data_IF_256325901856
#
_entry.id   IF_256325901856
#
_cell.length_a   1.000
_cell.length_b   1.000
_cell.length_c   1.000
_cell.angle_alpha   90.00
_cell.angle_beta   90.00
_cell.angle_gamma   90.00
#
_symmetry.space_group_name_H-M   'P 1'
#
loop_
_entity.id
_entity.type
_entity.pdbx_description
1 polymer ?
#
# COMPACT_ATOMS: atom_id res chain seq x y z
N UNK A 1 -4.75 8.49 2.47
CA UNK A 1 -4.58 9.35 1.31
C UNK A 1 -4.74 10.47 1.59
N UNK A 2 -5.40 10.94 2.53
CA UNK A 2 -5.36 12.57 2.78
C UNK A 2 -4.37 13.42 3.53
N UNK A 3 -3.54 12.19 3.91
CA UNK A 3 -1.57 12.63 4.40
C UNK A 3 -1.35 12.97 3.25
N UNK A 4 -1.03 12.11 2.45
CA UNK A 4 -0.20 11.98 1.01
C UNK A 4 -0.37 13.23 0.29
N UNK A 5 -2.10 13.30 0.28
CA UNK A 5 -2.44 14.57 -0.82
C UNK A 5 -1.75 15.39 -0.44
N UNK A 6 -1.92 16.09 0.83
CA UNK A 6 -1.99 17.73 1.33
C UNK A 6 -0.22 17.12 1.79
N UNK A 7 0.64 16.31 1.70
CA UNK A 7 1.92 16.47 1.56
C UNK A 7 2.68 16.56 -0.29
N UNK A 8 1.95 16.62 -0.86
CA UNK A 8 2.03 16.39 -2.02
C UNK A 8 3.78 15.43 -2.84
N UNK A 9 3.11 13.96 -2.45
CA UNK A 9 4.25 13.21 -1.96
C UNK A 9 3.57 12.52 -3.63
N UNK A 10 5.07 12.42 -3.89
CA UNK A 10 5.48 11.88 -5.31
C UNK A 10 4.94 10.18 -5.51
N UNK A 11 5.21 9.62 -3.98
CA UNK A 11 5.21 8.43 -4.44
C UNK A 11 5.13 7.02 -2.70
N UNK A 12 4.04 6.30 -2.51
CA UNK A 12 3.78 5.81 -1.51
C UNK A 12 4.92 4.70 -1.44
N UNK A 13 5.48 4.34 -0.83
CA UNK A 13 5.95 2.67 -0.14
C UNK A 13 5.42 2.06 0.66
N UNK A 14 5.31 1.24 1.07
CA UNK A 14 4.15 0.12 2.29
C UNK A 14 4.75 -1.24 2.19
N UNK A 15 5.49 -1.32 3.42
CA UNK A 15 5.24 -3.18 3.64
C UNK A 15 4.40 -3.81 4.21
N UNK A 16 3.57 -4.60 3.16
CA UNK A 16 2.63 -5.12 3.63
C UNK A 16 2.90 -6.75 4.54
N UNK A 17 2.27 -6.85 5.47
CA UNK A 17 2.15 -7.76 6.13
C UNK A 17 0.74 -8.41 6.17
N UNK A 18 0.20 -9.39 5.35
CA UNK A 18 -1.35 -10.48 5.98
C UNK A 18 -1.31 -11.06 4.76
N UNK A 19 -2.39 -11.76 4.96
CA UNK A 19 -3.09 -13.08 4.16
C UNK A 19 -4.26 -12.88 3.75
N UNK A 20 -4.96 -11.63 4.75
CA UNK A 20 -6.79 -11.76 4.50
C UNK A 20 -6.56 -10.26 3.30
N UNK A 21 -7.46 -10.22 2.53
CA UNK A 21 -7.58 -9.92 1.07
C UNK A 21 -8.05 -10.45 -0.40
N UNK A 22 -8.04 -10.05 -0.89
CA UNK A 22 -8.03 -10.83 -2.69
C UNK A 22 -6.55 -10.95 -2.83
N UNK A 23 -5.78 -10.29 -2.57
CA UNK A 23 -4.39 -10.34 -2.78
C UNK A 23 -3.59 -10.67 -1.34
N UNK A 24 -2.16 -11.23 -1.44
CA UNK A 24 -1.28 -11.45 -0.12
C UNK A 24 -0.66 -10.11 0.54
N UNK A 25 -1.07 -9.04 -0.27
CA UNK A 25 -0.59 -7.60 0.11
C UNK A 25 -0.86 -7.25 1.74
N UNK A 26 -1.82 -7.58 2.45
CA UNK A 26 -3.13 -7.21 3.10
C UNK A 26 -4.04 -6.40 2.70
N UNK A 27 -5.21 -6.46 4.27
CA UNK A 27 -6.36 -5.03 3.58
C UNK A 27 -5.92 -3.57 3.45
N UNK A 28 -4.69 -2.86 4.07
CA UNK A 28 -4.53 -1.77 4.17
C UNK A 28 -4.23 -1.52 2.91
N UNK A 29 -3.33 -2.46 2.44
CA UNK A 29 -2.36 -2.54 1.48
C UNK A 29 -3.03 -2.20 0.00
N UNK A 30 -4.03 -3.28 -0.32
CA UNK A 30 -5.29 -3.75 -1.23
C UNK A 30 -5.82 -2.22 -1.11
N UNK A 31 -6.47 -2.12 -0.12
CA UNK A 31 -7.11 -0.79 -0.30
C UNK A 31 -6.40 0.63 -0.72
N UNK A 32 -5.20 1.00 -0.66
CA UNK A 32 -4.37 2.17 -1.06
C UNK A 32 -3.97 1.77 -2.23
N UNK A 33 -3.64 0.94 -2.87
CA UNK A 33 -3.23 0.82 -4.08
C UNK A 33 -4.24 0.58 -4.95
N UNK A 34 -6.04 0.40 -4.28
CA UNK A 34 -7.03 0.22 -5.06
C UNK A 34 -7.10 1.74 -5.47
N UNK A 35 -7.00 2.48 -4.52
CA UNK A 35 -7.78 4.31 -4.12
C UNK A 35 -7.24 5.16 -4.37
N UNK A 36 -5.74 4.96 -4.73
CA UNK A 36 -4.56 5.86 -4.73
C UNK A 36 -4.43 6.31 -6.39
N UNK A 37 -4.52 7.74 -5.86
CA UNK A 37 -3.88 8.62 -7.55
C UNK A 37 -2.33 8.99 -7.47
N UNK A 38 -2.03 8.31 -6.27
CA UNK A 38 -0.08 8.41 -6.40
C UNK A 38 0.17 7.23 -6.44
N UNK A 39 1.12 7.06 -7.18
CA UNK A 39 2.10 5.68 -7.09
C UNK A 39 2.16 4.71 -6.32
N UNK A 40 2.12 3.93 -5.56
CA UNK A 40 2.24 3.14 -4.74
C UNK A 40 3.02 1.90 -5.02
N UNK A 41 4.28 1.42 -3.90
CA UNK A 41 5.34 0.32 -4.18
C UNK A 41 4.78 -0.18 -3.01
N UNK A 42 4.25 -1.89 -3.25
CA UNK A 42 4.32 -2.70 -2.33
C UNK A 42 5.54 -4.00 -1.90
N UNK A 43 5.61 -3.90 -0.87
CA UNK A 43 6.92 -5.04 -0.56
C UNK A 43 6.68 -5.89 0.21
N UNK A 44 6.50 -7.02 -0.38
CA UNK A 44 5.46 -8.34 0.51
C UNK A 44 6.85 -8.65 1.29
N UNK A 45 6.55 -8.88 2.50
CA UNK A 45 6.94 -9.93 3.75
C UNK A 45 6.63 -10.70 3.68
N UNK A 46 7.74 -11.75 2.84
CA UNK A 46 7.52 -12.79 3.37
C UNK A 46 8.54 -13.84 4.42
N UNK A 47 8.76 -14.45 5.46
CA UNK A 47 9.68 -14.95 6.03
C UNK A 47 10.72 -15.58 5.07
N UNK A 48 11.78 -15.47 4.91
CA UNK A 48 12.64 -16.46 4.26
C UNK A 48 12.71 -17.65 4.51
#
# INVERSE_FOLDING_TARGET
>A
MKLAEKENVDLIVMASRGGKGHFRFGSVAEKTVKNSSIPVVTIPISPL
#
